data_IF_471532287148
#
_entry.id   IF_471532287148
#
_cell.length_a   1.000
_cell.length_b   1.000
_cell.length_c   1.000
_cell.angle_alpha   90.00
_cell.angle_beta   90.00
_cell.angle_gamma   90.00
#
_symmetry.space_group_name_H-M   'P 1'
#
loop_
_entity.id
_entity.type
_entity.pdbx_description
1 polymer ?
#
# COMPACT_ATOMS: atom_id res chain seq x y z
N UNK A 1 27.48 -28.04 67.76
CA UNK A 1 26.98 -29.38 66.53
C UNK A 1 26.00 -28.68 65.61
N UNK A 2 25.10 -28.03 66.28
CA UNK A 2 23.20 -27.51 66.03
C UNK A 2 24.14 -26.05 65.45
N UNK A 3 24.62 -24.93 65.80
CA UNK A 3 24.73 -24.05 65.15
C UNK A 3 25.43 -24.36 63.41
N UNK A 4 25.92 -25.53 62.97
CA UNK A 4 26.62 -25.89 61.95
C UNK A 4 25.68 -26.02 61.02
N UNK A 5 24.56 -26.37 61.79
CA UNK A 5 23.36 -27.29 60.85
C UNK A 5 22.55 -25.62 60.69
N UNK A 6 22.55 -24.66 61.38
CA UNK A 6 21.64 -23.61 60.44
C UNK A 6 22.23 -22.73 59.53
N UNK A 7 23.20 -22.63 59.57
CA UNK A 7 23.77 -22.21 58.44
C UNK A 7 24.06 -23.17 57.49
N UNK A 8 24.14 -24.11 57.50
CA UNK A 8 23.81 -25.24 56.04
C UNK A 8 22.88 -24.73 55.47
N UNK A 9 21.93 -24.54 56.15
CA UNK A 9 20.19 -24.46 55.61
C UNK A 9 20.34 -23.10 55.16
N UNK A 10 20.54 -21.99 56.10
CA UNK A 10 20.52 -20.54 55.31
C UNK A 10 21.08 -20.19 53.96
N UNK A 11 22.45 -21.27 54.05
CA UNK A 11 23.40 -21.02 52.19
C UNK A 11 22.44 -21.57 51.48
N UNK A 12 21.77 -22.76 51.91
CA UNK A 12 21.16 -23.92 50.33
C UNK A 12 19.90 -22.59 49.95
N UNK A 13 19.23 -22.13 51.03
CA UNK A 13 17.99 -21.34 50.93
C UNK A 13 18.35 -20.06 49.93
N UNK A 14 19.92 -19.17 50.30
CA UNK A 14 20.23 -17.94 49.43
C UNK A 14 20.69 -18.75 48.01
N UNK A 15 20.76 -19.76 47.78
CA UNK A 15 21.27 -20.28 46.15
C UNK A 15 20.28 -20.63 45.31
N UNK A 16 18.46 -20.94 46.38
CA UNK A 16 17.95 -21.30 45.00
C UNK A 16 17.19 -19.71 45.01
N UNK A 17 17.20 -18.62 46.22
CA UNK A 17 16.62 -17.31 46.01
C UNK A 17 17.35 -16.43 45.01
N UNK A 18 18.60 -16.78 45.05
CA UNK A 18 19.94 -16.50 43.60
C UNK A 18 19.36 -16.55 42.56
N UNK A 19 18.87 -18.11 42.23
CA UNK A 19 18.55 -18.98 40.73
C UNK A 19 17.05 -18.59 40.17
N UNK A 20 16.21 -18.07 41.42
CA UNK A 20 14.83 -17.74 40.87
C UNK A 20 14.81 -16.44 40.38
N UNK A 21 15.55 -15.03 40.85
CA UNK A 21 15.84 -13.90 40.24
C UNK A 21 16.83 -14.24 39.15
N UNK A 22 17.69 -14.68 38.70
CA UNK A 22 18.51 -15.00 37.29
C UNK A 22 17.24 -15.33 36.72
N UNK A 23 16.59 -16.43 37.16
CA UNK A 23 15.42 -16.78 36.19
C UNK A 23 14.02 -15.95 35.35
N UNK A 24 13.99 -14.89 36.70
CA UNK A 24 12.97 -14.17 36.04
C UNK A 24 13.68 -12.83 35.14
N UNK A 25 14.87 -12.15 35.44
CA UNK A 25 15.77 -11.44 34.82
C UNK A 25 15.61 -11.79 33.25
N UNK A 26 16.28 -13.37 33.42
CA UNK A 26 15.94 -13.38 31.70
C UNK A 26 15.03 -14.21 30.96
N UNK A 27 13.65 -14.00 31.63
CA UNK A 27 12.45 -13.84 30.75
C UNK A 27 11.96 -11.92 30.83
N UNK A 28 12.52 -11.30 31.46
CA UNK A 28 12.02 -10.24 31.11
C UNK A 28 12.95 -9.10 30.05
N UNK A 29 14.17 -9.80 29.83
CA UNK A 29 14.66 -9.29 28.78
C UNK A 29 14.26 -10.40 27.40
N UNK A 30 13.96 -11.73 27.56
CA UNK A 30 13.03 -12.13 26.36
C UNK A 30 11.82 -11.65 25.88
N UNK A 31 11.36 -10.85 27.00
CA UNK A 31 10.21 -9.85 26.76
C UNK A 31 10.20 -8.61 26.05
N UNK A 32 11.60 -7.88 25.08
CA UNK A 32 11.51 -7.03 24.25
C UNK A 32 10.30 -7.35 23.21
N UNK A 33 9.43 -6.73 23.02
CA UNK A 33 8.82 -6.55 22.02
C UNK A 33 9.45 -6.26 20.73
N UNK A 34 9.67 -7.82 19.90
CA UNK A 34 9.91 -7.65 18.79
C UNK A 34 9.87 -6.74 18.18
N UNK A 35 10.43 -5.33 17.46
CA UNK A 35 10.02 -4.06 17.61
C UNK A 35 9.79 -4.21 15.63
N UNK A 36 8.50 -3.40 15.25
CA UNK A 36 7.82 -3.65 14.11
C UNK A 36 9.05 -2.99 12.69
N UNK A 37 9.46 -3.36 11.69
CA UNK A 37 10.35 -2.84 11.01
C UNK A 37 9.77 -2.06 10.09
N UNK A 38 10.13 -0.72 9.81
CA UNK A 38 9.79 0.52 8.89
C UNK A 38 10.84 0.04 7.79
N UNK A 39 10.40 0.27 6.51
CA UNK A 39 11.47 -0.46 5.50
C UNK A 39 11.02 0.19 4.25
N UNK A 40 11.82 0.85 3.63
CA UNK A 40 11.17 1.72 2.36
C UNK A 40 11.23 0.61 1.53
N UNK A 41 9.78 1.32 0.49
CA UNK A 41 8.83 0.79 -0.38
C UNK A 41 9.26 1.37 -1.76
N UNK A 42 9.40 0.77 -2.72
CA UNK A 42 9.70 1.34 -4.19
C UNK A 42 9.07 0.54 -4.72
N UNK A 43 7.95 0.63 -6.31
CA UNK A 43 7.42 0.07 -7.17
C UNK A 43 7.19 0.74 -8.43
N UNK A 44 7.48 0.42 -9.47
CA UNK A 44 7.43 0.98 -10.64
C UNK A 44 6.88 -0.32 -11.99
N UNK A 45 6.21 -0.02 -13.13
CA UNK A 45 5.88 -0.75 -14.17
C UNK A 45 5.09 0.14 -15.17
N UNK A 46 4.01 -0.50 -15.49
CA UNK A 46 3.35 0.06 -16.71
C UNK A 46 1.71 -0.89 -16.25
N UNK A 47 0.32 -0.55 -16.92
CA UNK A 47 -0.96 -1.21 -16.85
C UNK A 47 -1.63 -0.56 -17.69
N UNK A 48 -3.20 -1.17 -17.71
CA UNK A 48 -3.93 -0.96 -18.73
C UNK A 48 -5.00 -0.69 -18.15
N UNK A 49 -5.82 -0.01 -18.60
CA UNK A 49 -7.45 0.23 -17.91
C UNK A 49 -8.40 -0.60 -19.27
N UNK A 50 -8.58 -1.65 -19.28
CA UNK A 50 -9.55 -2.04 -20.88
C UNK A 50 -10.52 -1.17 -21.02
N UNK A 51 -11.01 -0.15 -20.51
CA UNK A 51 -12.48 0.19 -20.62
C UNK A 51 -12.40 1.76 -20.44
N UNK A 52 -10.95 2.35 -20.86
CA UNK A 52 -10.67 3.88 -20.42
C UNK A 52 -10.95 4.40 -19.04
N UNK A 53 -11.12 5.54 -19.49
CA UNK A 53 -11.10 6.34 -17.93
C UNK A 53 -12.46 6.50 -17.34
N UNK A 54 -13.18 5.93 -15.90
CA UNK A 54 -14.52 6.12 -15.93
C UNK A 54 -14.65 8.20 -15.66
N UNK A 55 -15.50 8.49 -16.26
CA UNK A 55 -16.13 10.27 -15.73
C UNK A 55 -16.58 10.44 -14.56
N UNK A 56 -16.84 11.65 -13.64
CA UNK A 56 -17.60 11.18 -12.54
C UNK A 56 -19.30 10.79 -12.88
N UNK A 57 -19.54 10.32 -11.94
CA UNK A 57 -21.02 10.07 -11.98
C UNK A 57 -21.58 8.63 -12.52
N UNK A 58 -20.05 7.55 -13.21
CA UNK A 58 -19.71 6.88 -13.89
C UNK A 58 -19.64 5.71 -12.87
N UNK A 59 -19.98 4.31 -13.42
CA UNK A 59 -19.55 3.33 -12.13
C UNK A 59 -18.06 3.07 -12.58
N UNK A 60 -17.19 2.28 -11.34
CA UNK A 60 -15.94 2.45 -11.10
C UNK A 60 -15.38 1.33 -12.25
N UNK A 61 -13.99 1.88 -13.16
CA UNK A 61 -14.02 0.73 -13.92
C UNK A 61 -12.59 0.43 -13.50
N UNK A 62 -12.52 -1.01 -13.90
CA UNK A 62 -11.34 -2.17 -13.57
C UNK A 62 -9.93 -1.27 -14.07
N UNK A 63 -8.88 -1.68 -14.01
CA UNK A 63 -7.18 -1.70 -14.53
C UNK A 63 -6.53 -2.84 -13.70
N UNK A 64 -5.46 -2.96 -14.64
CA UNK A 64 -4.30 -4.56 -14.36
C UNK A 64 -2.90 -3.50 -14.63
N UNK A 65 -1.68 -4.20 -13.81
CA UNK A 65 -0.14 -3.75 -13.85
C UNK A 65 0.60 -4.73 -13.58
N UNK A 66 1.49 -4.82 -14.64
CA UNK A 66 3.05 -5.64 -14.01
C UNK A 66 3.93 -4.56 -14.18
N UNK A 67 4.57 -4.82 -12.89
CA UNK A 67 5.49 -4.11 -12.48
C UNK A 67 6.32 -5.07 -11.28
N UNK A 68 7.29 -4.06 -10.96
CA UNK A 68 8.90 -4.57 -10.35
C UNK A 68 8.67 -4.01 -8.71
N UNK A 69 8.65 -4.44 -7.42
CA UNK A 69 8.39 -3.71 -5.79
C UNK A 69 9.64 -3.94 -5.43
N UNK A 70 10.24 -3.34 -4.25
CA UNK A 70 10.62 -3.91 -3.02
C UNK A 70 9.74 -4.44 -2.01
N UNK A 71 10.56 -5.76 -2.02
CA UNK A 71 10.19 -7.08 -1.26
C UNK A 71 8.90 -7.86 -1.84
N UNK A 72 8.45 -7.25 -2.42
CA UNK A 72 7.16 -7.81 -3.43
C UNK A 72 7.67 -8.63 -4.54
N UNK A 73 8.89 -8.35 -5.43
CA UNK A 73 9.34 -8.38 -6.86
C UNK A 73 8.77 -8.06 -8.08
N UNK A 74 8.78 -8.90 -8.91
CA UNK A 74 7.91 -8.94 -10.15
C UNK A 74 6.64 -9.31 -9.48
N UNK A 75 5.92 -8.26 -10.02
CA UNK A 75 3.90 -8.98 -9.41
C UNK A 75 3.22 -8.75 -10.66
N UNK A 76 2.15 -8.55 -10.48
CA UNK A 76 0.91 -8.12 -10.92
C UNK A 76 -0.14 -7.40 -10.53
N UNK A 77 -1.41 -6.41 -10.91
CA UNK A 77 -2.09 -6.09 -9.47
C UNK A 77 -3.69 -5.89 -10.41
N UNK A 78 -4.48 -5.71 -9.76
CA UNK A 78 -5.95 -5.51 -10.11
C UNK A 78 -6.40 -4.69 -9.24
N UNK A 79 -7.18 -3.60 -9.97
CA UNK A 79 -8.65 -3.06 -8.94
C UNK A 79 -9.41 -2.02 -9.89
N UNK A 80 -10.39 -1.36 -9.22
CA UNK A 80 -10.84 -0.43 -10.10
C UNK A 80 -10.61 1.12 -9.80
N UNK A 81 -10.73 1.88 -10.58
CA UNK A 81 -10.72 3.45 -10.11
C UNK A 81 -12.06 4.03 -10.38
N UNK A 82 -12.41 4.74 -10.10
CA UNK A 82 -13.88 5.57 -9.65
C UNK A 82 -13.08 7.25 -9.52
N UNK A 83 -13.69 7.99 -10.77
CA UNK A 83 -13.57 10.06 -10.39
C UNK A 83 -14.41 10.06 -10.08
N UNK A 84 -14.78 11.15 -9.34
CA UNK A 84 -15.35 11.87 -7.51
C UNK A 84 -16.17 12.99 -8.69
N UNK A 85 -15.40 14.05 -8.56
CA UNK A 85 -15.29 15.36 -8.48
C UNK A 85 -14.77 15.55 -10.35
N UNK A 86 -14.69 16.61 -10.91
CA UNK A 86 -14.59 17.19 -12.08
C UNK A 86 -14.21 18.39 -12.00
N UNK A 87 -13.44 19.50 -12.04
CA UNK A 87 -13.13 20.93 -12.29
C UNK A 87 -13.18 21.05 -13.58
N UNK A 88 -13.34 22.13 -14.26
CA UNK A 88 -13.80 22.54 -15.90
C UNK A 88 -13.21 24.38 -15.90
N UNK A 89 -13.20 24.62 -15.08
CA UNK A 89 -12.69 26.24 -14.51
C UNK A 89 -11.15 25.99 -16.22
N UNK A 90 -10.84 25.60 -16.29
CA UNK A 90 -10.08 25.50 -17.59
C UNK A 90 -9.73 25.15 -18.29
N UNK A 91 -11.15 24.09 -18.88
CA UNK A 91 -11.43 23.88 -19.77
C UNK A 91 -11.44 25.05 -20.96
N UNK A 92 -10.83 24.21 -22.36
CA UNK A 92 -10.95 22.95 -23.05
C UNK A 92 -9.32 22.48 -22.27
N UNK A 93 -8.40 23.10 -22.03
CA UNK A 93 -7.00 23.14 -21.60
C UNK A 93 -6.16 22.20 -20.59
N UNK A 94 -7.44 22.22 -19.58
CA UNK A 94 -7.14 20.99 -18.53
C UNK A 94 -8.16 20.92 -17.68
N UNK A 95 -8.09 19.85 -17.26
CA UNK A 95 -9.59 19.43 -16.35
C UNK A 95 -8.69 19.03 -15.20
N UNK A 96 -9.03 19.45 -14.03
CA UNK A 96 -8.70 18.60 -12.57
C UNK A 96 -9.62 17.69 -12.23
N UNK A 97 -9.43 17.22 -11.05
CA UNK A 97 -10.47 16.22 -10.63
C UNK A 97 -9.83 15.51 -8.57
N UNK A 98 -10.62 14.77 -8.66
CA UNK A 98 -10.74 13.88 -7.32
C UNK A 98 -10.77 12.11 -7.65
N UNK A 99 -10.31 11.35 -7.40
CA UNK A 99 -10.45 10.14 -7.83
C UNK A 99 -9.81 8.95 -6.41
N UNK A 100 -10.55 7.78 -6.73
CA UNK A 100 -10.04 6.82 -5.58
C UNK A 100 -10.81 5.23 -5.97
N UNK A 101 -10.22 4.43 -5.18
CA UNK A 101 -10.43 2.99 -5.86
C UNK A 101 -11.84 2.67 -5.56
N UNK A 102 -12.50 1.67 -6.17
CA UNK A 102 -13.98 1.68 -6.36
C UNK A 102 -14.28 0.18 -5.54
N UNK A 103 -13.05 -0.52 -5.34
CA UNK A 103 -12.55 -1.79 -5.09
C UNK A 103 -11.17 -1.93 -4.53
N UNK A 104 -10.77 -2.23 -3.31
CA UNK A 104 -9.34 -2.49 -3.16
C UNK A 104 -8.33 -3.23 -4.48
N UNK A 105 -7.40 -2.20 -3.95
CA UNK A 105 -6.64 -2.79 -5.36
C UNK A 105 -5.69 -3.87 -4.50
N UNK A 106 -5.42 -4.89 -5.45
CA UNK A 106 -4.88 -6.26 -5.29
C UNK A 106 -3.04 -6.37 -5.68
N UNK A 107 -2.22 -6.15 -5.10
CA UNK A 107 -0.75 -6.89 -5.64
C UNK A 107 -0.54 -7.94 -5.72
N UNK A 108 -0.32 -9.06 -6.28
CA UNK A 108 0.30 -10.06 -6.41
C UNK A 108 1.77 -10.48 -6.46
N UNK A 109 2.64 -10.91 -6.07
CA UNK A 109 3.79 -10.92 -6.31
C UNK A 109 4.22 -12.20 -6.85
N UNK A 110 5.12 -12.40 -7.47
CA UNK A 110 5.54 -13.81 -8.08
C UNK A 110 5.49 -15.05 -6.95
N UNK A 111 5.78 -15.01 -6.23
CA UNK A 111 5.03 -16.25 -5.07
C UNK A 111 3.87 -16.09 -4.28
N UNK A 112 2.88 -15.46 -4.76
CA UNK A 112 1.77 -15.59 -4.23
C UNK A 112 1.00 -14.38 -3.40
N UNK A 113 2.19 -14.33 -2.21
CA UNK A 113 1.49 -13.02 -1.53
C UNK A 113 1.53 -12.26 -1.85
N UNK A 114 -0.15 -11.40 -1.52
CA UNK A 114 -1.33 -10.67 -1.57
C UNK A 114 -0.83 -9.06 -0.79
N UNK A 115 -0.81 -7.89 -1.46
CA UNK A 115 -0.41 -6.58 -0.40
C UNK A 115 -1.99 -6.17 -1.22
N UNK A 116 -2.48 -6.08 -0.46
CA UNK A 116 -4.60 -5.67 -0.47
C UNK A 116 -4.39 -3.92 0.24
N UNK A 117 -4.41 -3.02 -0.74
CA UNK A 117 -4.94 -1.49 -0.46
C UNK A 117 -6.00 -0.67 -1.17
N UNK A 118 -6.24 0.08 -0.20
CA UNK A 118 -7.33 1.37 -0.52
C UNK A 118 -6.47 2.15 -1.32
N UNK A 119 -6.60 2.92 -2.31
CA UNK A 119 -5.81 4.29 -2.56
C UNK A 119 -7.03 5.23 -2.96
N UNK A 120 -6.46 6.38 -3.12
CA UNK A 120 -7.03 7.58 -3.17
C UNK A 120 -8.69 7.83 -2.52
N UNK A 121 -8.80 6.78 -1.60
CA UNK A 121 -10.11 7.20 -0.85
C UNK A 121 -9.97 6.23 0.07
N UNK A 122 -9.54 7.14 1.33
CA UNK A 122 -9.29 6.29 2.71
C UNK A 122 -11.01 6.26 3.32
N UNK A 123 -11.02 5.06 4.07
CA UNK A 123 -12.34 4.84 4.38
C UNK A 123 -12.66 5.89 5.40
N UNK A 124 -11.89 6.43 6.23
CA UNK A 124 -11.68 7.52 6.68
C UNK A 124 -11.74 8.72 6.55
N UNK A 125 -11.55 8.87 5.51
CA UNK A 125 -11.65 10.15 3.77
C UNK A 125 -9.92 11.26 4.53
N UNK A 126 -8.94 10.64 5.48
CA UNK A 126 -8.28 11.16 5.56
C UNK A 126 -6.99 11.19 4.45
N UNK A 127 -7.50 10.53 3.20
CA UNK A 127 -6.59 11.34 2.19
C UNK A 127 -7.35 11.30 0.82
N UNK A 128 -7.17 11.78 -0.23
CA UNK A 128 -8.00 11.95 -2.15
C UNK A 128 -6.86 11.80 -2.79
N UNK A 129 -7.18 11.17 -3.55
CA UNK A 129 -6.22 10.78 -4.54
C UNK A 129 -6.91 12.42 -5.84
N UNK A 130 -5.88 13.09 -6.95
CA UNK A 130 -6.03 14.04 -7.31
C UNK A 130 -5.76 13.57 -8.75
N UNK A 131 -6.42 13.80 -9.80
CA UNK A 131 -5.95 13.62 -11.71
C UNK A 131 -5.96 14.83 -11.69
N UNK A 132 -5.20 14.87 -13.10
CA UNK A 132 -5.21 16.62 -14.05
C UNK A 132 -5.71 15.63 -15.30
N UNK A 133 -6.14 16.16 -16.66
CA UNK A 133 -5.90 15.30 -17.49
C UNK A 133 -5.76 17.11 -18.48
N UNK A 134 -4.74 16.86 -19.37
CA UNK A 134 -4.16 18.09 -20.30
C UNK A 134 -4.50 17.42 -21.77
N UNK A 135 -5.40 18.87 -21.99
CA UNK A 135 -5.83 18.56 -23.66
C UNK A 135 -4.45 18.53 -24.86
N UNK A 136 -3.92 17.33 -25.39
CA UNK A 136 -2.93 17.42 -26.47
C UNK A 136 -3.34 17.52 -28.26
N UNK A 137 -5.18 17.48 -28.36
CA UNK A 137 -5.06 17.56 -29.28
C UNK A 137 -7.05 17.53 -29.46
N UNK A 138 -7.65 17.46 -30.73
CA UNK A 138 -8.87 16.76 -30.84
C UNK A 138 -8.44 15.90 -31.87
N UNK A 139 -9.67 15.11 -32.18
CA UNK A 139 -9.57 13.93 -33.14
C UNK A 139 -10.63 14.36 -34.44
N UNK A 140 -10.70 13.28 -35.39
CA UNK A 140 -11.44 13.68 -36.64
C UNK A 140 -13.16 14.07 -36.56
N UNK A 141 -13.48 13.78 -34.87
CA UNK A 141 -14.80 13.97 -34.84
C UNK A 141 -14.64 14.96 -33.59
N UNK A 142 -14.08 15.75 -33.63
CA UNK A 142 -14.24 16.83 -32.83
C UNK A 142 -14.04 16.02 -31.39
N UNK A 143 -13.35 14.95 -30.85
CA UNK A 143 -13.50 14.70 -29.64
C UNK A 143 -11.97 15.04 -28.82
N UNK A 144 -11.74 15.25 -27.88
CA UNK A 144 -10.96 15.98 -27.13
C UNK A 144 -9.79 14.76 -26.91
N UNK A 145 -8.60 14.79 -27.35
CA UNK A 145 -7.14 13.67 -27.18
C UNK A 145 -6.65 14.27 -25.85
N UNK A 146 -6.35 13.59 -24.74
CA UNK A 146 -5.97 14.33 -23.96
C UNK A 146 -4.87 13.48 -23.20
N UNK A 147 -3.80 13.71 -22.22
CA UNK A 147 -2.91 12.53 -21.52
C UNK A 147 -3.50 13.00 -19.74
N UNK A 148 -3.41 11.86 -19.04
CA UNK A 148 -4.07 12.11 -17.26
C UNK A 148 -2.70 11.74 -16.54
N UNK A 149 -2.65 12.37 -15.42
CA UNK A 149 -1.24 12.47 -14.63
C UNK A 149 -2.47 12.13 -13.25
N UNK A 150 -2.11 11.33 -12.80
CA UNK A 150 -2.79 10.61 -11.12
C UNK A 150 -1.79 10.77 -10.21
N UNK A 151 -2.43 10.94 -9.27
CA UNK A 151 -1.60 10.99 -7.77
C UNK A 151 -2.28 10.50 -6.57
N UNK A 152 -2.09 9.23 -5.88
CA UNK A 152 -2.83 8.86 -4.88
C UNK A 152 -1.47 8.26 -3.66
N UNK A 153 -1.93 8.29 -2.54
CA UNK A 153 -1.64 7.40 -1.57
C UNK A 153 -2.07 5.86 -1.69
N UNK A 154 -1.13 5.04 -1.41
CA UNK A 154 -1.97 3.61 -1.22
C UNK A 154 -1.77 3.49 0.18
N UNK A 155 -2.71 2.78 0.66
CA UNK A 155 -2.70 2.32 2.12
C UNK A 155 -2.95 0.89 2.39
N UNK A 156 -2.13 -0.24 2.69
CA UNK A 156 -2.32 -1.34 2.97
C UNK A 156 -3.51 -1.55 4.00
N UNK A 157 -4.65 -2.78 3.87
CA UNK A 157 -5.21 -3.36 4.58
C UNK A 157 -5.07 -4.76 5.34
N UNK A 158 -4.00 -4.82 6.36
CA UNK A 158 -3.32 -5.63 6.56
C UNK A 158 -4.25 -6.92 7.46
N UNK A 159 -5.15 -6.71 7.42
CA UNK A 159 -5.95 -8.24 7.40
C UNK A 159 -6.57 -8.86 6.46
N UNK A 160 -6.53 -7.72 5.30
CA UNK A 160 -6.63 -8.84 4.12
C UNK A 160 -5.58 -8.71 3.18
N UNK A 161 -4.37 -8.79 3.89
CA UNK A 161 -2.69 -8.88 2.81
C UNK A 161 -2.69 -10.39 3.43
N UNK A 162 -1.90 -10.56 2.74
CA UNK A 162 -1.50 -12.60 3.04
C UNK A 162 -0.10 -12.53 2.64
N UNK A 163 0.68 -13.85 3.31
CA UNK A 163 2.09 -14.10 3.48
C UNK A 163 2.87 -12.89 3.94
N UNK A 164 4.15 -12.88 3.35
CA UNK A 164 4.56 -11.63 4.17
C UNK A 164 4.08 -10.42 4.67
N UNK A 165 3.24 -9.78 4.00
CA UNK A 165 2.24 -8.81 3.77
C UNK A 165 1.08 -8.80 4.66
N UNK A 166 0.90 -9.83 5.41
CA UNK A 166 -0.05 -10.16 6.68
C UNK A 166 0.13 -9.04 7.83
N UNK A 167 -0.05 -8.04 8.06
CA UNK A 167 -0.98 -7.75 9.57
C UNK A 167 0.82 -6.39 8.85
N UNK A 168 0.95 -5.91 7.21
CA UNK A 168 1.97 -4.94 7.21
C UNK A 168 1.44 -3.40 7.21
N UNK A 169 1.36 -2.30 8.13
CA UNK A 169 0.69 -1.13 7.96
C UNK A 169 1.85 -0.06 6.91
N UNK A 170 1.50 1.17 7.25
CA UNK A 170 2.49 2.27 6.45
C UNK A 170 1.85 2.66 5.24
N UNK A 171 2.64 3.31 4.08
CA UNK A 171 1.91 3.99 2.90
C UNK A 171 2.95 3.89 2.12
N UNK A 172 2.22 4.53 0.61
CA UNK A 172 3.12 5.03 -0.47
C UNK A 172 2.21 6.04 -1.20
N UNK A 173 3.11 6.66 -1.65
CA UNK A 173 2.20 7.87 -3.24
C UNK A 173 2.84 6.98 -4.39
N UNK A 174 1.85 7.18 -4.97
CA UNK A 174 1.90 6.82 -6.59
C UNK A 174 1.89 7.93 -7.26
N UNK A 175 2.23 8.17 -8.70
CA UNK A 175 2.57 8.68 -9.57
C UNK A 175 2.17 7.59 -10.58
N UNK A 176 1.18 8.03 -11.52
CA UNK A 176 0.38 7.47 -12.62
C UNK A 176 0.02 8.09 -14.07
N UNK A 177 0.61 8.00 -14.80
CA UNK A 177 0.81 9.38 -16.45
C UNK A 177 0.52 7.90 -17.16
N UNK A 178 -0.38 8.42 -18.16
CA UNK A 178 -1.36 8.00 -19.43
C UNK A 178 -0.72 8.06 -20.88
N UNK A 179 -0.40 7.16 -21.38
CA UNK A 179 -0.66 7.81 -22.95
C UNK A 179 -1.71 8.79 -23.44
N UNK A 180 -1.81 9.24 -24.62
CA UNK A 180 -2.71 10.07 -25.08
C UNK A 180 -4.07 8.90 -25.47
N UNK A 181 -5.10 9.54 -25.02
CA UNK A 181 -6.39 8.71 -25.76
C UNK A 181 -7.51 9.68 -25.74
N UNK A 182 -8.54 9.66 -26.60
CA UNK A 182 -9.92 10.13 -26.74
C UNK A 182 -10.66 9.69 -25.06
N UNK A 183 -10.81 11.40 -24.73
CA UNK A 183 -11.60 11.24 -23.48
C UNK A 183 -13.36 11.05 -23.51
N UNK A 184 -13.69 9.83 -22.93
CA UNK A 184 -15.14 9.58 -22.73
C UNK A 184 -14.88 8.53 -23.46
N UNK A 185 -13.94 7.98 -24.27
CA UNK A 185 -14.01 6.65 -24.73
C UNK A 185 -14.08 5.82 -24.18
N UNK A 186 -14.38 4.31 -24.36
CA UNK A 186 -13.96 2.85 -23.74
C UNK A 186 -12.65 2.19 -24.15
N UNK A 187 -12.29 2.84 -24.61
CA UNK A 187 -10.89 1.99 -25.62
C UNK A 187 -9.50 2.06 -24.32
N UNK A 188 -9.16 0.90 -24.43
CA UNK A 188 -7.56 0.62 -23.49
C UNK A 188 -6.99 1.78 -23.56
N UNK A 189 -6.77 2.47 -22.30
CA UNK A 189 -6.03 3.23 -21.68
C UNK A 189 -4.77 2.55 -21.25
N UNK A 190 -3.31 2.89 -21.92
CA UNK A 190 -1.95 2.39 -21.53
C UNK A 190 -1.55 3.76 -20.43
N UNK A 191 -0.70 2.93 -19.45
CA UNK A 191 -0.12 3.93 -18.54
C UNK A 191 1.03 3.53 -17.92
N UNK A 192 1.61 4.11 -17.19
CA UNK A 192 2.92 4.31 -16.55
C UNK A 192 3.01 4.35 -15.14
N UNK A 193 3.91 4.16 -14.26
CA UNK A 193 3.17 4.12 -12.51
C UNK A 193 4.92 4.57 -11.98
N UNK A 194 4.88 5.14 -10.85
CA UNK A 194 6.28 4.70 -10.08
C UNK A 194 5.45 5.02 -8.69
N UNK A 195 5.98 4.78 -7.68
CA UNK A 195 5.55 4.98 -6.49
C UNK A 195 6.79 4.53 -4.98
N UNK A 196 6.58 5.14 -4.42
CA UNK A 196 7.95 5.64 -3.04
C UNK A 196 6.92 5.92 -1.75
N UNK A 197 7.63 5.22 -0.79
CA UNK A 197 7.00 5.08 0.30
C UNK A 197 7.86 4.70 1.56
N UNK A 198 6.82 4.30 2.08
CA UNK A 198 7.40 2.92 3.30
C UNK A 198 6.61 1.87 3.98
N UNK A 199 6.98 0.62 4.15
CA UNK A 199 5.76 -0.22 4.78
C UNK A 199 6.43 -0.57 5.88
N UNK A 200 5.21 -1.01 7.47
CA UNK A 200 6.09 -1.40 8.56
C UNK A 200 5.53 -3.07 8.55
N UNK A 201 6.66 -3.79 8.76
CA UNK A 201 6.43 -5.12 8.85
C UNK A 201 6.48 -5.64 10.24
N UNK A 202 5.18 -7.09 10.22
CA UNK A 202 5.80 -7.20 11.67
C UNK A 202 6.93 -8.77 11.74
N UNK A 203 7.36 -8.23 12.64
CA UNK A 203 8.69 -9.39 12.50
C UNK A 203 8.15 -10.70 12.97
N UNK A 204 8.90 -11.97 12.42
CA UNK A 204 8.98 -12.68 12.76
C UNK A 204 8.07 -13.98 11.98
N UNK A 205 7.19 -13.09 10.76
CA UNK A 205 6.59 -13.31 9.36
C UNK A 205 7.86 -13.38 8.40
N UNK A 206 8.28 -14.45 7.86
CA UNK A 206 8.87 -14.64 7.04
C UNK A 206 8.37 -14.85 5.57
#
# INVERSE_FOLDING_TARGET
>A
MEEFHVLQQKLIRYRHITRFFALLAAFALATQAADAQEKAFKLGGEGVAPHGLPLPGQAPRSHWILGNATHLGLHTGDGTVQTVTADFSEFPARITGTFGSGTPYVFVGANGDQLVCDYGRSATGDFEGHYELTTVGVDRDGNLIVTALFIAEFVPRPDDSTGRFAGVTGSWTMIAATKPFVLGSTDPLEYQWDGEGKLTFLKGKK
#
